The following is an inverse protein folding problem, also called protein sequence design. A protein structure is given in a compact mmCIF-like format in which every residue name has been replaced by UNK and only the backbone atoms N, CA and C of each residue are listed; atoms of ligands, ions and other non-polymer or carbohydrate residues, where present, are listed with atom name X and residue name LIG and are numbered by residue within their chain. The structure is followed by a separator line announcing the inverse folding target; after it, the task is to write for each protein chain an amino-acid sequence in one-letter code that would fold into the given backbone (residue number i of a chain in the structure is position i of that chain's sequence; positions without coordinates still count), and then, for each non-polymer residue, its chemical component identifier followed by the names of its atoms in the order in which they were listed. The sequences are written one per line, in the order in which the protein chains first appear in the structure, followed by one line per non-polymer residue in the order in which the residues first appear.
data_IF_687271941319
#
_entry.id   IF_687271941319
#
_cell.length_a   1.000
_cell.length_b   1.000
_cell.length_c   1.000
_cell.angle_alpha   90.00
_cell.angle_beta   90.00
_cell.angle_gamma   90.00
#
_symmetry.space_group_name_H-M   'P 1'
#
loop_
_entity.id
_entity.type
_entity.pdbx_description
1 polymer ?
#
# COMPACT_ATOMS: atom_id res chain seq x y z
N UNK A 1 3.93 -29.61 -69.27
CA UNK A 1 3.39 -30.43 -67.67
C UNK A 1 4.79 -30.97 -66.65
N UNK A 2 4.83 -30.37 -65.77
CA UNK A 2 5.92 -30.18 -64.88
C UNK A 2 6.54 -29.44 -63.82
N UNK A 3 5.45 -29.75 -62.73
CA UNK A 3 4.87 -29.00 -61.29
C UNK A 3 6.22 -29.10 -60.62
N UNK A 4 6.92 -27.78 -59.98
CA UNK A 4 8.05 -27.18 -59.78
C UNK A 4 7.61 -27.57 -58.14
N UNK A 5 8.40 -28.92 -57.22
CA UNK A 5 7.83 -29.42 -55.88
C UNK A 5 8.45 -27.93 -55.28
N UNK A 6 7.87 -27.15 -54.30
CA UNK A 6 7.52 -26.54 -53.14
C UNK A 6 8.56 -27.37 -52.22
N UNK A 7 10.15 -27.28 -52.06
CA UNK A 7 11.04 -27.43 -51.32
C UNK A 7 11.35 -25.95 -50.23
N UNK A 8 11.00 -25.92 -49.07
CA UNK A 8 11.30 -24.30 -48.92
C UNK A 8 10.38 -23.85 -47.12
N UNK A 9 9.71 -24.41 -47.00
CA UNK A 9 8.62 -24.39 -46.18
C UNK A 9 8.94 -25.14 -44.51
N UNK A 10 10.25 -25.92 -44.65
CA UNK A 10 10.52 -26.17 -43.45
C UNK A 10 11.42 -25.57 -42.86
N UNK A 11 12.15 -24.42 -42.98
CA UNK A 11 13.41 -23.99 -42.46
C UNK A 11 13.02 -22.60 -41.80
N UNK A 12 11.64 -21.78 -42.24
CA UNK A 12 11.04 -21.02 -41.46
C UNK A 12 10.10 -21.15 -40.08
N UNK A 13 9.62 -22.14 -40.10
CA UNK A 13 9.59 -22.95 -38.79
C UNK A 13 10.10 -23.23 -37.77
N UNK A 14 11.42 -23.99 -38.26
CA UNK A 14 12.53 -24.44 -37.12
C UNK A 14 13.54 -22.55 -36.89
N UNK A 15 13.11 -21.72 -37.21
CA UNK A 15 13.92 -20.98 -36.97
C UNK A 15 13.24 -19.82 -36.11
N UNK A 16 11.67 -19.72 -36.33
CA UNK A 16 10.98 -19.39 -35.47
C UNK A 16 10.82 -19.77 -34.44
N UNK A 17 10.39 -21.42 -33.98
CA UNK A 17 10.48 -22.01 -32.70
C UNK A 17 11.82 -22.07 -32.38
N UNK A 18 12.88 -21.72 -32.82
CA UNK A 18 14.62 -21.67 -32.28
C UNK A 18 14.47 -20.23 -31.55
N UNK A 19 13.88 -19.41 -32.23
CA UNK A 19 13.34 -18.26 -31.42
C UNK A 19 12.40 -17.67 -30.22
N UNK A 20 11.81 -18.95 -30.40
CA UNK A 20 10.72 -18.99 -29.03
C UNK A 20 11.76 -19.38 -28.33
N UNK A 21 12.01 -20.77 -28.34
CA UNK A 21 12.68 -21.54 -27.58
C UNK A 21 13.49 -20.77 -26.79
N UNK A 22 14.74 -20.46 -27.54
CA UNK A 22 15.34 -19.49 -26.72
C UNK A 22 14.73 -18.28 -26.02
N UNK A 23 14.01 -17.27 -26.16
CA UNK A 23 13.27 -16.52 -25.47
C UNK A 23 12.39 -17.11 -24.42
N UNK A 24 12.38 -18.34 -24.61
CA UNK A 24 11.95 -19.68 -23.30
C UNK A 24 13.02 -19.43 -22.22
N UNK A 25 13.85 -20.03 -22.74
CA UNK A 25 15.06 -20.20 -22.09
C UNK A 25 16.35 -19.16 -21.41
N UNK A 26 15.80 -17.83 -22.27
CA UNK A 26 16.36 -16.92 -21.42
C UNK A 26 15.15 -16.17 -20.34
N UNK A 27 13.87 -16.50 -20.25
CA UNK A 27 13.17 -16.23 -19.21
C UNK A 27 13.23 -16.59 -17.89
N UNK A 28 13.76 -15.90 -16.81
CA UNK A 28 14.02 -16.19 -15.58
C UNK A 28 12.53 -15.60 -14.97
N UNK A 29 11.42 -17.04 -14.84
CA UNK A 29 10.48 -16.48 -14.05
C UNK A 29 10.41 -16.19 -12.71
N UNK A 30 11.36 -16.80 -12.14
CA UNK A 30 11.42 -16.41 -10.60
C UNK A 30 11.69 -15.03 -10.68
N UNK A 31 12.66 -14.87 -11.15
CA UNK A 31 13.42 -13.34 -10.91
C UNK A 31 12.46 -12.25 -11.43
N UNK A 32 11.60 -12.49 -12.33
CA UNK A 32 10.49 -11.66 -13.25
C UNK A 32 9.56 -11.48 -11.73
N UNK A 33 8.99 -12.66 -11.28
CA UNK A 33 8.28 -12.72 -9.96
C UNK A 33 8.45 -12.08 -8.99
N UNK A 34 9.88 -11.98 -8.20
CA UNK A 34 9.94 -11.54 -7.32
C UNK A 34 10.54 -9.64 -7.45
N UNK A 35 10.75 -9.00 -9.03
CA UNK A 35 10.89 -8.05 -9.56
C UNK A 35 9.51 -7.31 -9.30
N UNK A 36 8.31 -8.03 -9.58
CA UNK A 36 7.01 -7.73 -9.82
C UNK A 36 6.49 -7.55 -8.40
N UNK A 37 6.94 -8.59 -7.41
CA UNK A 37 6.52 -8.72 -5.72
C UNK A 37 7.12 -6.97 -5.39
N UNK A 38 8.12 -6.55 -5.63
CA UNK A 38 9.07 -5.78 -5.03
C UNK A 38 8.20 -4.51 -5.36
N UNK A 39 7.79 -4.07 -6.79
CA UNK A 39 7.14 -3.26 -7.36
C UNK A 39 5.72 -3.02 -6.68
N UNK A 40 5.29 -4.26 -6.48
CA UNK A 40 4.00 -4.43 -6.23
C UNK A 40 3.88 -3.44 -4.49
N UNK A 41 4.56 -4.03 -3.74
CA UNK A 41 5.29 -3.58 -2.42
C UNK A 41 5.53 -2.22 -2.59
N UNK A 42 5.94 -1.47 -3.38
CA UNK A 42 6.40 0.15 -3.77
C UNK A 42 5.40 0.47 -3.48
N UNK A 43 4.30 0.06 -5.24
CA UNK A 43 3.29 0.66 -5.06
C UNK A 43 2.26 0.37 -3.85
N UNK A 44 2.16 -0.53 -3.37
CA UNK A 44 1.14 -0.93 -2.02
C UNK A 44 1.89 0.31 -1.23
N UNK A 45 3.10 1.12 -1.36
CA UNK A 45 2.86 2.16 -0.12
C UNK A 45 2.15 3.41 -0.16
N UNK A 46 0.99 3.17 0.97
CA UNK A 46 -0.07 3.94 0.90
C UNK A 46 0.57 5.43 1.24
N UNK A 47 0.84 6.43 0.32
CA UNK A 47 1.04 7.62 0.86
C UNK A 47 0.62 8.15 2.12
N UNK A 48 1.59 8.45 3.21
CA UNK A 48 1.19 8.67 5.04
C UNK A 48 0.50 10.24 4.74
N UNK A 49 0.56 10.71 3.71
CA UNK A 49 -0.63 11.93 3.74
C UNK A 49 -2.16 11.18 3.55
N UNK A 50 -2.62 10.37 3.23
CA UNK A 50 -4.04 9.47 2.97
C UNK A 50 -4.41 9.35 4.47
N UNK A 51 -3.43 8.34 5.29
CA UNK A 51 -3.70 8.56 6.57
C UNK A 51 -3.42 9.31 7.42
N UNK A 52 -3.15 10.46 7.46
CA UNK A 52 -3.23 11.78 8.53
C UNK A 52 -4.58 11.99 8.83
N UNK A 53 -4.78 11.42 9.90
CA UNK A 53 -6.52 11.33 10.64
C UNK A 53 -6.52 12.97 10.69
N UNK A 54 -7.84 13.33 10.30
CA UNK A 54 -8.19 14.85 10.56
C UNK A 54 -8.24 15.45 12.43
N UNK A 55 -7.88 14.19 13.32
CA UNK A 55 -7.47 14.17 14.67
C UNK A 55 -6.47 14.57 14.48
N UNK A 56 -5.31 14.31 13.75
CA UNK A 56 -3.60 14.64 14.07
C UNK A 56 -3.35 16.27 13.76
N UNK A 57 -4.52 16.84 13.45
CA UNK A 57 -4.03 18.33 13.50
C UNK A 57 -4.21 18.43 15.02
N UNK A 58 -4.92 17.73 15.86
CA UNK A 58 -5.74 18.12 17.02
C UNK A 58 -4.95 17.82 17.57
N UNK A 59 -3.76 16.82 17.78
CA UNK A 59 -3.03 16.23 18.52
C UNK A 59 -2.47 16.38 20.08
N UNK A 60 -1.96 17.22 20.00
CA UNK A 60 -1.32 17.64 21.20
C UNK A 60 -2.64 18.46 22.20
N UNK A 61 -3.38 18.89 21.43
CA UNK A 61 -4.95 19.30 22.23
C UNK A 61 -5.50 17.99 22.93
N UNK A 62 -5.59 16.66 21.68
CA UNK A 62 -6.40 16.02 22.55
C UNK A 62 -5.60 14.65 23.36
N UNK A 63 -4.30 15.12 23.33
CA UNK A 63 -3.76 14.49 24.65
C UNK A 63 -3.85 15.50 25.60
N UNK A 64 -3.31 16.60 25.90
CA UNK A 64 -3.40 17.81 26.37
C UNK A 64 -4.80 16.99 27.57
N UNK A 65 -5.85 17.14 26.85
CA UNK A 65 -7.47 16.95 27.16
C UNK A 65 -7.59 15.40 27.92
N UNK A 66 -6.72 14.27 27.36
CA UNK A 66 -6.89 12.92 28.20
C UNK A 66 -6.11 12.88 29.62
N UNK A 67 -5.13 14.01 29.36
CA UNK A 67 -3.95 13.77 30.84
C UNK A 67 -4.83 14.83 31.48
N UNK A 68 -5.81 14.87 31.31
CA UNK A 68 -6.48 15.60 32.25
C UNK A 68 -8.02 15.25 33.05
N UNK A 69 -7.93 13.97 32.09
CA UNK A 69 -9.10 13.08 32.32
C UNK A 69 -10.09 13.24 31.79
N UNK A 70 -10.08 13.63 30.48
CA UNK A 70 -11.45 14.06 29.65
C UNK A 70 -11.31 12.30 29.03
N UNK A 71 -13.01 12.08 28.88
CA UNK A 71 -13.37 10.73 28.09
C UNK A 71 -13.10 11.16 26.73
N UNK A 72 -13.52 9.55 26.30
CA UNK A 72 -13.30 10.17 24.39
C UNK A 72 -14.31 10.91 24.05
N UNK A 73 -15.80 10.40 24.50
CA UNK A 73 -16.90 11.58 24.51
C UNK A 73 -16.99 13.09 24.69
N UNK A 74 -16.30 13.30 25.90
CA UNK A 74 -15.64 14.70 25.83
C UNK A 74 -14.72 15.48 24.95
N UNK A 75 -13.89 14.64 24.43
CA UNK A 75 -12.79 14.60 23.57
C UNK A 75 -13.51 15.12 22.06
N UNK A 76 -14.47 13.93 21.73
CA UNK A 76 -15.67 14.56 20.57
C UNK A 76 -16.20 15.52 21.20
N UNK A 77 -16.99 15.72 21.54
CA UNK A 77 -17.55 16.98 22.28
C UNK A 77 -17.01 18.67 21.95
N UNK A 78 -15.74 18.47 22.36
CA UNK A 78 -14.53 19.30 21.98
C UNK A 78 -14.18 19.44 20.35
N UNK A 79 -14.11 18.50 19.74
CA UNK A 79 -13.75 18.32 18.35
C UNK A 79 -14.85 18.88 17.15
N UNK A 80 -16.20 18.82 17.92
CA UNK A 80 -17.48 19.22 17.41
C UNK A 80 -17.76 21.10 16.89
N UNK A 81 -16.99 21.25 18.45
CA UNK A 81 -16.67 22.35 18.79
C UNK A 81 -15.76 23.08 17.40
N UNK A 82 -14.80 22.38 17.22
CA UNK A 82 -13.56 22.91 16.39
C UNK A 82 -14.09 22.69 15.01
N UNK A 83 -15.64 22.37 14.30
CA UNK A 83 -16.03 21.92 13.30
C UNK A 83 -15.30 20.34 13.05
N UNK A 84 -14.83 19.63 13.82
CA UNK A 84 -14.42 18.31 13.07
C UNK A 84 -15.48 17.24 13.61
N UNK A 85 -16.25 16.50 12.94
CA UNK A 85 -17.65 15.90 12.82
C UNK A 85 -16.63 14.24 12.61
N UNK A 86 -16.12 13.56 13.69
CA UNK A 86 -16.06 12.38 14.04
C UNK A 86 -16.13 11.58 14.59
N UNK A 87 -16.48 10.35 14.25
CA UNK A 87 -17.66 9.13 15.54
C UNK A 87 -16.74 8.82 16.65
N UNK A 88 -17.51 8.57 17.53
CA UNK A 88 -16.90 8.14 19.17
C UNK A 88 -15.98 6.95 18.66
N UNK A 89 -16.00 5.95 18.09
CA UNK A 89 -15.15 4.80 18.25
C UNK A 89 -13.72 5.43 16.98
N UNK A 90 -13.61 6.70 15.84
CA UNK A 90 -12.37 7.14 15.22
C UNK A 90 -11.84 7.79 16.90
N UNK A 91 -12.41 8.32 17.52
CA UNK A 91 -11.40 9.27 18.55
C UNK A 91 -11.20 7.88 19.72
N UNK A 92 -11.48 6.67 20.14
CA UNK A 92 -11.38 6.04 20.64
C UNK A 92 -9.86 5.14 19.64
N UNK A 93 -10.41 4.41 18.66
CA UNK A 93 -9.07 4.15 18.22
C UNK A 93 -7.98 4.59 18.00
N UNK A 94 -8.21 5.92 18.01
CA UNK A 94 -7.00 7.10 17.56
C UNK A 94 -6.30 7.40 19.03
N UNK A 95 -7.01 7.18 19.74
CA UNK A 95 -6.40 7.35 21.23
C UNK A 95 -5.97 6.15 21.74
N UNK A 96 -6.66 5.06 21.41
CA UNK A 96 -5.41 3.24 21.78
C UNK A 96 -3.99 3.56 21.13
N UNK A 97 -4.03 3.82 20.04
CA UNK A 97 -3.23 4.38 19.12
C UNK A 97 -2.08 5.24 19.57
N UNK A 98 -2.38 6.34 20.29
CA UNK A 98 -1.81 7.00 20.80
C UNK A 98 -1.67 7.47 22.50
N UNK A 99 -1.87 6.87 22.92
CA UNK A 99 -2.18 6.46 24.48
C UNK A 99 -0.82 5.86 25.18
N UNK A 100 -0.38 5.09 24.26
CA UNK A 100 1.14 4.72 24.68
C UNK A 100 1.99 5.69 24.38
N UNK A 101 1.93 6.70 23.98
CA UNK A 101 2.85 8.21 23.60
C UNK A 101 2.54 8.94 25.07
N UNK A 102 1.58 8.77 25.55
CA UNK A 102 1.57 9.22 26.94
C UNK A 102 2.28 8.61 27.77
N UNK A 103 2.26 7.31 28.07
CA UNK A 103 2.96 6.67 29.08
C UNK A 103 4.44 6.67 28.73
N UNK A 104 4.95 6.82 27.51
CA UNK A 104 6.51 7.07 27.66
C UNK A 104 6.77 8.25 28.11
N UNK A 105 6.07 9.75 28.45
CA UNK A 105 6.47 10.59 28.79
C UNK A 105 6.74 11.00 30.18
N UNK A 106 6.66 9.57 31.02
CA UNK A 106 6.40 9.64 32.62
C UNK A 106 7.89 9.54 32.78
N UNK A 107 8.88 9.09 32.24
CA UNK A 107 9.82 8.52 32.39
C UNK A 107 10.96 9.55 32.55
#
# INVERSE_FOLDING_TARGET
MGHAIHSGRWLQTADQMFLQLSRLLMFDAKMTVRQLQAETRLRRKKPYRRNKSRLDRYRMEILALRQHGASAAEIQRWLRQKRVCVFLTTVTRWLEKNDGQILSRKN
#
